data_IF_401433847933
#
_entry.id   IF_401433847933
#
_cell.length_a   1.000
_cell.length_b   1.000
_cell.length_c   1.000
_cell.angle_alpha   90.00
_cell.angle_beta   90.00
_cell.angle_gamma   90.00
#
_symmetry.space_group_name_H-M   'P 1'
#
loop_
_entity.id
_entity.type
_entity.pdbx_description
1 polymer ?
#
# COMPACT_ATOMS: atom_id res chain seq x y z
N UNK A 1 64.62 55.34 -9.08
CA UNK A 1 64.01 54.31 -8.13
C UNK A 1 62.20 54.46 -8.45
N UNK A 2 61.47 55.38 -8.49
CA UNK A 2 60.05 55.83 -8.39
C UNK A 2 59.49 55.01 -10.00
N UNK A 3 59.93 55.32 -11.16
CA UNK A 3 59.35 54.55 -12.32
C UNK A 3 59.32 53.07 -12.27
N UNK A 4 60.08 51.96 -11.81
CA UNK A 4 60.01 50.69 -11.54
C UNK A 4 58.75 50.65 -10.09
N UNK A 5 58.48 51.36 -9.13
CA UNK A 5 57.39 51.39 -8.65
C UNK A 5 56.10 51.14 -8.70
N UNK A 6 55.89 52.13 -9.94
CA UNK A 6 54.67 52.90 -10.55
C UNK A 6 54.05 51.59 -11.45
N UNK A 7 55.20 50.76 -12.15
CA UNK A 7 55.00 50.05 -12.90
C UNK A 7 54.48 48.53 -12.45
N UNK A 8 55.16 48.61 -10.97
CA UNK A 8 54.79 47.12 -10.37
C UNK A 8 53.49 47.60 -9.78
N UNK A 9 53.15 48.79 -9.45
CA UNK A 9 51.71 48.76 -8.76
C UNK A 9 50.38 48.60 -9.94
N UNK A 10 51.17 49.21 -11.01
CA UNK A 10 49.70 48.71 -12.43
C UNK A 10 49.86 47.31 -12.70
N UNK A 11 51.12 46.49 -12.65
CA UNK A 11 50.96 45.29 -13.18
C UNK A 11 50.15 44.14 -11.67
N UNK A 12 49.81 44.67 -10.12
CA UNK A 12 49.34 44.31 -9.71
C UNK A 12 47.75 44.76 -9.65
N UNK A 13 47.38 45.75 -9.66
CA UNK A 13 46.12 46.29 -10.43
C UNK A 13 45.41 45.23 -11.08
N UNK A 14 46.05 45.33 -12.50
CA UNK A 14 45.63 44.48 -13.40
C UNK A 14 45.11 43.38 -13.39
N UNK A 15 46.30 42.46 -12.38
CA UNK A 15 46.11 41.15 -12.06
C UNK A 15 45.84 40.59 -10.92
N UNK A 16 44.56 41.95 -9.85
CA UNK A 16 44.26 41.66 -9.23
C UNK A 16 42.75 41.61 -10.04
N UNK A 17 42.16 42.77 -10.85
CA UNK A 17 41.49 42.89 -11.54
C UNK A 17 41.01 41.54 -12.24
N UNK A 18 41.99 40.76 -12.88
CA UNK A 18 42.03 39.93 -13.39
C UNK A 18 41.41 38.66 -12.76
N UNK A 19 41.68 38.59 -11.62
CA UNK A 19 41.70 37.64 -10.48
C UNK A 19 40.25 37.43 -9.62
N UNK A 20 39.58 39.02 -9.81
CA UNK A 20 38.72 38.93 -9.35
C UNK A 20 37.13 38.66 -10.71
N UNK A 21 37.11 39.18 -11.73
CA UNK A 21 36.81 38.97 -13.05
C UNK A 21 36.40 37.18 -13.16
N UNK A 22 37.95 36.64 -13.00
CA UNK A 22 37.50 35.03 -13.20
C UNK A 22 36.96 34.14 -11.65
N UNK A 23 36.92 34.68 -10.84
CA UNK A 23 36.15 34.57 -9.38
C UNK A 23 34.58 34.72 -9.79
N UNK A 24 34.16 36.07 -10.26
CA UNK A 24 33.07 36.26 -10.66
C UNK A 24 32.06 35.36 -11.77
N UNK A 25 33.20 35.15 -12.46
CA UNK A 25 32.77 33.93 -13.84
C UNK A 25 33.05 32.66 -13.12
N UNK A 26 33.72 32.03 -12.14
CA UNK A 26 33.53 30.54 -11.07
C UNK A 26 32.08 30.86 -10.40
N UNK A 27 31.83 31.81 -9.87
CA UNK A 27 30.45 31.92 -9.15
C UNK A 27 29.22 32.18 -9.97
N UNK A 28 28.96 32.61 -11.05
CA UNK A 28 27.96 32.27 -12.15
C UNK A 28 28.03 30.72 -12.54
N UNK A 29 29.39 30.58 -13.22
CA UNK A 29 29.20 29.32 -13.27
C UNK A 29 28.52 28.06 -12.41
N UNK A 30 29.06 28.05 -11.23
CA UNK A 30 28.41 27.20 -9.71
C UNK A 30 27.06 27.60 -9.73
N UNK A 31 26.72 28.89 -9.59
CA UNK A 31 25.09 29.32 -9.62
C UNK A 31 24.08 28.64 -11.18
N UNK A 32 24.80 28.65 -12.52
CA UNK A 32 24.27 28.17 -13.60
C UNK A 32 23.99 26.01 -13.34
N UNK A 33 25.63 25.88 -12.56
CA UNK A 33 25.29 24.34 -12.68
C UNK A 33 23.92 24.08 -11.22
N UNK A 34 24.57 24.93 -10.36
CA UNK A 34 23.04 24.78 -9.39
C UNK A 34 21.63 24.76 -9.79
N UNK A 35 21.14 25.67 -10.37
CA UNK A 35 19.90 26.05 -11.37
C UNK A 35 19.89 25.05 -11.86
N UNK A 36 20.46 24.39 -12.79
CA UNK A 36 20.06 23.11 -13.51
C UNK A 36 20.30 21.96 -12.67
N UNK A 37 20.54 21.97 -11.91
CA UNK A 37 20.52 20.20 -11.44
C UNK A 37 19.32 20.51 -9.93
N UNK A 38 18.79 21.39 -10.06
CA UNK A 38 17.32 22.24 -9.31
C UNK A 38 16.18 21.75 -10.47
N UNK A 39 16.89 22.13 -11.85
CA UNK A 39 15.58 22.04 -12.61
C UNK A 39 15.23 20.28 -12.58
N UNK A 40 16.57 20.20 -13.39
CA UNK A 40 16.66 18.42 -13.07
C UNK A 40 16.24 17.07 -12.37
N UNK A 41 16.03 18.22 -11.00
CA UNK A 41 15.92 17.16 -9.79
C UNK A 41 13.96 17.30 -9.95
N UNK A 42 13.71 18.62 -10.22
CA UNK A 42 11.89 18.75 -9.98
C UNK A 42 11.57 18.01 -11.83
N UNK A 43 11.92 17.96 -12.67
CA UNK A 43 11.55 17.15 -14.25
C UNK A 43 11.74 15.40 -13.76
N UNK A 44 12.69 15.36 -12.49
CA UNK A 44 12.56 14.19 -12.54
C UNK A 44 11.72 13.00 -11.09
N UNK A 45 11.57 14.21 -10.75
CA UNK A 45 10.31 14.21 -9.85
C UNK A 45 8.94 13.90 -10.45
N UNK A 46 8.86 14.68 -11.28
CA UNK A 46 7.87 14.47 -11.87
C UNK A 46 7.45 13.31 -12.87
N UNK A 47 8.69 12.70 -13.54
CA UNK A 47 8.98 11.95 -14.35
C UNK A 47 9.00 10.29 -13.69
N UNK A 48 9.40 10.67 -12.39
CA UNK A 48 8.97 9.43 -11.01
C UNK A 48 7.35 9.41 -10.74
N UNK A 49 6.98 10.74 -10.51
CA UNK A 49 6.10 10.10 -10.42
C UNK A 49 4.73 10.11 -11.46
N UNK A 50 4.73 10.20 -12.82
CA UNK A 50 3.95 9.91 -13.73
C UNK A 50 4.26 8.51 -13.98
N UNK A 51 5.34 7.81 -13.66
CA UNK A 51 5.74 7.00 -13.56
C UNK A 51 5.12 5.60 -12.70
N UNK A 52 4.91 6.40 -11.10
CA UNK A 52 4.55 5.65 -10.17
C UNK A 52 2.74 5.33 -10.54
N UNK A 53 2.32 6.51 -11.13
CA UNK A 53 0.92 6.45 -11.68
C UNK A 53 0.61 5.52 -12.39
N UNK A 54 1.80 5.45 -13.49
CA UNK A 54 1.43 4.48 -14.50
C UNK A 54 1.45 2.81 -14.00
N UNK A 55 2.41 2.75 -13.33
CA UNK A 55 2.36 1.38 -12.23
C UNK A 55 1.31 1.13 -11.20
N UNK A 56 0.63 2.02 -10.85
CA UNK A 56 -0.81 2.11 -10.08
C UNK A 56 -1.61 1.72 -10.90
N UNK A 57 -1.73 2.63 -11.95
CA UNK A 57 -2.98 2.07 -12.92
C UNK A 57 -2.86 0.43 -13.82
N UNK A 58 -1.30 0.06 -14.34
CA UNK A 58 -1.24 -1.22 -14.63
C UNK A 58 -2.13 -2.23 -13.02
N UNK A 59 -1.56 -1.71 -11.83
CA UNK A 59 -2.47 -2.78 -11.30
C UNK A 59 -3.85 -2.80 -10.81
N UNK A 60 -4.37 -1.57 -11.26
CA UNK A 60 -6.07 -1.49 -11.39
C UNK A 60 -6.37 -2.51 -12.66
N UNK A 61 -5.73 -2.16 -13.30
CA UNK A 61 -6.44 -3.24 -14.69
C UNK A 61 -6.01 -4.90 -14.15
N UNK A 62 -4.86 -4.99 -13.70
CA UNK A 62 -4.38 -6.55 -13.14
C UNK A 62 -5.77 -6.83 -12.51
N UNK A 63 -6.22 -5.86 -11.73
CA UNK A 63 -7.44 -6.24 -10.75
C UNK A 63 -8.74 -6.50 -11.54
N UNK A 64 -8.88 -5.48 -12.53
CA UNK A 64 -10.19 -5.53 -13.17
C UNK A 64 -10.03 -6.89 -13.73
N UNK A 65 -8.87 -7.55 -14.31
CA UNK A 65 -8.74 -8.59 -15.35
C UNK A 65 -9.18 -9.89 -14.73
N UNK A 66 -8.63 -9.88 -13.12
CA UNK A 66 -8.59 -11.27 -12.68
C UNK A 66 -9.77 -11.26 -11.68
N UNK A 67 -10.80 -9.83 -11.41
CA UNK A 67 -12.12 -9.89 -11.51
C UNK A 67 -12.89 -10.54 -12.52
N UNK A 68 -12.47 -9.97 -13.69
CA UNK A 68 -13.51 -10.85 -15.08
C UNK A 68 -13.30 -12.47 -15.18
N UNK A 69 -12.16 -12.51 -14.39
CA UNK A 69 -11.81 -14.45 -14.38
C UNK A 69 -12.02 -14.95 -13.40
N UNK A 70 -12.97 -14.57 -12.18
CA UNK A 70 -14.17 -15.06 -11.18
C UNK A 70 -12.39 -15.28 -9.66
N UNK A 71 -11.58 -14.84 -10.29
CA UNK A 71 -10.41 -15.32 -9.51
C UNK A 71 -10.03 -14.31 -8.18
N UNK A 72 -9.87 -12.91 -8.83
CA UNK A 72 -9.44 -11.85 -7.98
C UNK A 72 -8.15 -11.98 -7.95
N UNK A 73 -8.00 -10.97 -7.65
CA UNK A 73 -5.87 -9.84 -7.72
C UNK A 73 -5.24 -10.74 -6.91
N UNK A 74 -4.92 -10.85 -5.25
CA UNK A 74 -5.10 -11.76 -4.76
C UNK A 74 -4.44 -12.92 -4.84
N UNK A 75 -5.58 -13.47 -5.01
CA UNK A 75 -5.92 -15.52 -5.48
C UNK A 75 -4.91 -15.83 -6.69
N UNK A 76 -5.14 -14.97 -7.52
CA UNK A 76 -4.24 -14.65 -9.23
C UNK A 76 -2.77 -14.72 -8.93
N UNK A 77 -2.64 -13.95 -7.89
CA UNK A 77 -1.00 -13.45 -8.10
C UNK A 77 -0.38 -14.74 -7.14
N UNK A 78 -0.77 -14.90 -6.08
CA UNK A 78 -0.50 -15.85 -5.01
C UNK A 78 -0.31 -17.13 -5.78
N UNK A 79 -1.08 -17.71 -6.44
CA UNK A 79 -1.04 -18.84 -7.19
C UNK A 79 -0.40 -18.89 -8.98
N UNK A 80 0.16 -17.37 -9.11
CA UNK A 80 0.93 -17.58 -10.33
C UNK A 80 0.01 -18.02 -11.48
N UNK A 81 -1.09 -18.54 -11.76
CA UNK A 81 -2.16 -18.31 -12.58
C UNK A 81 -1.58 -17.86 -13.88
N UNK A 82 -1.10 -16.73 -14.34
CA UNK A 82 -1.17 -16.18 -15.51
C UNK A 82 0.20 -15.69 -15.94
N UNK A 83 0.64 -15.49 -17.21
CA UNK A 83 1.76 -14.50 -17.30
C UNK A 83 2.14 -13.27 -17.06
N UNK A 84 0.53 -12.45 -17.27
CA UNK A 84 0.90 -11.54 -16.24
C UNK A 84 0.71 -11.44 -14.75
N UNK A 85 0.92 -12.29 -14.13
CA UNK A 85 1.30 -12.38 -13.06
C UNK A 85 3.31 -12.16 -12.65
N UNK A 86 3.93 -12.63 -13.33
CA UNK A 86 5.07 -12.01 -13.59
C UNK A 86 5.65 -10.31 -13.64
N UNK A 87 4.59 -9.91 -14.49
CA UNK A 87 4.86 -8.41 -14.93
C UNK A 87 4.11 -7.36 -13.29
N UNK A 88 3.51 -7.93 -13.00
CA UNK A 88 2.66 -7.26 -11.56
C UNK A 88 4.14 -7.39 -10.65
N UNK A 89 4.76 -8.14 -10.46
CA UNK A 89 6.06 -8.12 -9.51
C UNK A 89 6.64 -6.94 -10.11
N UNK A 90 7.04 -6.74 -11.37
CA UNK A 90 7.62 -5.39 -11.96
C UNK A 90 7.28 -4.22 -11.37
N UNK A 91 5.86 -4.07 -11.76
CA UNK A 91 5.44 -2.86 -11.14
C UNK A 91 5.12 -2.61 -9.63
N UNK A 92 4.81 -3.86 -9.13
CA UNK A 92 5.11 -3.99 -7.35
C UNK A 92 6.32 -3.12 -6.98
N UNK A 93 7.17 -4.02 -7.29
CA UNK A 93 8.78 -3.28 -6.89
C UNK A 93 8.98 -1.72 -6.91
N UNK A 94 8.30 -1.18 -8.43
CA UNK A 94 8.63 0.05 -8.88
C UNK A 94 7.38 1.25 -7.35
N UNK A 95 6.50 1.04 -7.07
CA UNK A 95 5.93 1.36 -5.95
C UNK A 95 6.37 1.38 -5.03
N UNK A 96 6.95 -0.03 -4.73
CA UNK A 96 7.60 0.11 -3.26
C UNK A 96 9.19 0.81 -3.45
N UNK A 97 9.35 0.52 -4.10
CA UNK A 97 10.76 1.58 -3.89
C UNK A 97 10.37 2.69 -3.35
N UNK A 98 9.67 3.44 -4.70
CA UNK A 98 9.31 4.64 -4.18
C UNK A 98 8.52 5.33 -3.01
N UNK A 99 7.78 4.17 -2.53
CA UNK A 99 6.96 4.39 -1.27
C UNK A 99 7.85 4.63 -0.03
N UNK A 100 8.17 3.41 -0.08
CA UNK A 100 9.52 3.52 0.71
C UNK A 100 10.64 4.41 0.81
N UNK A 101 10.88 4.89 -0.14
CA UNK A 101 12.06 6.31 -0.18
C UNK A 101 11.48 7.40 0.52
N UNK A 102 10.09 7.86 0.24
CA UNK A 102 9.27 8.59 0.65
C UNK A 102 8.92 8.44 1.77
N UNK A 103 8.45 7.84 2.76
CA UNK A 103 8.09 7.50 4.04
C UNK A 103 10.03 7.74 4.62
N UNK A 104 10.74 6.99 4.39
CA UNK A 104 12.02 7.18 5.03
C UNK A 104 12.79 8.99 4.60
N UNK A 105 12.14 9.52 3.48
CA UNK A 105 12.68 10.93 3.75
C UNK A 105 11.56 11.89 4.57
N UNK A 106 10.33 11.53 4.78
CA UNK A 106 9.34 11.81 5.34
C UNK A 106 9.78 11.92 7.39
N UNK A 107 10.47 10.73 7.37
CA UNK A 107 10.38 10.46 9.00
C UNK A 107 12.10 11.05 9.14
N UNK A 108 12.95 11.50 8.24
CA UNK A 108 14.12 11.57 8.77
C UNK A 108 14.11 13.46 8.39
N UNK A 109 12.95 13.98 7.91
CA UNK A 109 12.48 15.34 7.57
C UNK A 109 11.44 15.61 7.46
N UNK A 110 10.80 15.67 9.17
CA UNK A 110 9.53 15.89 9.51
C UNK A 110 8.83 17.64 8.61
N UNK A 111 8.70 17.52 7.41
CA UNK A 111 8.28 18.62 6.40
C UNK A 111 7.39 19.20 7.19
N UNK A 112 7.30 20.41 7.15
CA UNK A 112 6.88 21.91 7.49
C UNK A 112 5.91 22.18 6.28
N UNK A 113 5.84 21.24 5.42
CA UNK A 113 4.91 21.79 4.46
C UNK A 113 3.31 21.25 4.14
N UNK A 114 2.35 22.47 4.06
CA UNK A 114 1.36 23.14 4.12
C UNK A 114 0.43 21.87 3.92
N UNK A 115 -0.64 21.67 4.82
CA UNK A 115 -1.63 20.99 5.38
C UNK A 115 -2.40 20.12 3.56
N UNK A 116 -2.53 20.76 2.90
CA UNK A 116 -2.92 20.14 1.22
C UNK A 116 -2.13 19.23 0.71
N UNK A 117 -1.15 19.63 0.74
CA UNK A 117 0.30 18.60 0.27
C UNK A 117 0.50 17.30 0.89
N UNK A 118 -0.19 17.42 2.24
CA UNK A 118 -0.23 16.49 3.28
C UNK A 118 -1.18 15.36 2.95
N UNK A 119 -2.41 15.82 2.73
CA UNK A 119 -3.68 15.47 2.48
C UNK A 119 -3.25 14.33 1.11
N UNK A 120 -3.07 15.51 0.28
CA UNK A 120 -3.48 14.60 -1.17
C UNK A 120 -1.90 13.51 -1.47
N UNK A 121 -0.93 13.54 -0.73
CA UNK A 121 -0.02 12.28 -0.03
C UNK A 121 -0.43 11.08 0.41
N UNK A 122 -0.91 11.53 1.80
CA UNK A 122 -1.47 10.28 2.67
C UNK A 122 -2.60 10.04 1.70
N UNK A 123 -3.68 10.59 0.75
CA UNK A 123 -4.39 9.81 -0.31
C UNK A 123 -3.96 8.79 -1.02
N UNK A 124 -2.88 9.26 -1.94
CA UNK A 124 -2.15 8.47 -2.38
C UNK A 124 -1.30 6.83 -2.15
N UNK A 125 -1.00 7.09 -0.60
CA UNK A 125 -0.30 6.20 -0.13
C UNK A 125 -1.25 5.42 1.02
N UNK A 126 -2.27 5.85 0.98
CA UNK A 126 -3.24 4.85 1.64
C UNK A 126 -3.64 4.04 0.48
N UNK A 127 -4.09 4.43 -0.78
CA UNK A 127 -4.27 3.81 -1.81
C UNK A 127 -3.09 2.91 -2.33
N UNK A 128 -2.23 2.96 -2.53
CA UNK A 128 -0.79 2.19 -2.74
C UNK A 128 -0.80 1.31 -1.59
N UNK A 129 -0.88 1.34 -0.30
CA UNK A 129 -1.29 0.23 0.67
C UNK A 129 -2.08 -0.68 0.77
N UNK A 130 -3.74 -0.29 0.21
CA UNK A 130 -4.67 -1.11 -0.08
C UNK A 130 -4.05 -2.15 -1.35
N UNK A 131 -3.39 -1.05 -2.36
CA UNK A 131 -3.90 -2.18 -3.46
C UNK A 131 -2.26 -3.22 -3.30
N UNK A 132 -0.92 -2.51 -2.75
CA UNK A 132 0.18 -3.26 -3.08
C UNK A 132 0.33 -4.37 -1.60
N UNK A 133 -0.01 -4.00 -0.25
CA UNK A 133 0.19 -4.57 0.74
C UNK A 133 -0.19 -6.20 0.09
N UNK A 134 -1.76 -6.93 0.44
CA UNK A 134 -2.40 -7.46 -0.07
C UNK A 134 -1.57 -8.70 -1.40
N UNK A 135 -0.79 -8.05 -2.42
CA UNK A 135 0.47 -8.40 -2.68
C UNK A 135 1.52 -9.56 -1.98
N UNK A 136 2.27 -8.01 -1.06
CA UNK A 136 2.90 -8.64 -0.56
C UNK A 136 2.93 -9.87 0.83
N UNK A 137 1.34 -9.54 1.30
CA UNK A 137 0.66 -11.08 1.90
C UNK A 137 1.04 -12.39 1.56
N UNK A 138 0.32 -11.95 0.08
CA UNK A 138 0.49 -13.07 -1.25
C UNK A 138 1.64 -13.55 -1.11
N UNK A 139 2.84 -13.03 -1.61
CA UNK A 139 4.03 -13.35 -1.76
C UNK A 139 5.06 -13.71 -0.14
N UNK A 140 4.38 -13.55 1.06
CA UNK A 140 4.37 -13.91 2.13
C UNK A 140 3.71 -15.75 2.42
N UNK A 141 2.94 -15.58 2.08
CA UNK A 141 2.48 -16.77 2.74
C UNK A 141 2.13 -17.89 1.66
N UNK A 142 2.32 -17.34 0.11
CA UNK A 142 2.82 -18.63 -1.01
C UNK A 142 3.88 -19.62 -0.60
N UNK A 143 4.78 -19.05 0.65
CA UNK A 143 5.98 -19.66 1.37
C UNK A 143 5.43 -20.86 2.52
N UNK A 144 5.65 -22.28 1.89
CA UNK A 144 4.84 -22.90 3.17
C UNK A 144 5.76 -22.65 4.39
N UNK A 145 5.05 -22.59 5.83
CA UNK A 145 5.39 -22.52 7.28
C UNK A 145 5.52 -21.33 7.54
N UNK A 146 5.19 -20.38 6.62
CA UNK A 146 5.33 -18.98 6.70
C UNK A 146 3.88 -18.86 7.72
N UNK A 147 4.17 -17.75 8.87
CA UNK A 147 3.05 -17.18 9.83
C UNK A 147 3.29 -16.32 10.45
N UNK A 148 2.45 -15.22 10.95
CA UNK A 148 2.52 -13.72 11.38
C UNK A 148 3.00 -12.92 10.37
N UNK A 149 2.35 -12.51 9.90
CA UNK A 149 3.29 -11.54 8.79
C UNK A 149 2.80 -10.31 9.52
N UNK A 150 2.03 -10.05 10.35
CA UNK A 150 2.45 -8.58 11.04
C UNK A 150 3.23 -8.47 11.80
N UNK A 151 4.28 -9.43 12.65
CA UNK A 151 5.24 -9.51 13.38
C UNK A 151 6.27 -9.45 12.31
N UNK A 152 6.40 -10.56 11.50
CA UNK A 152 7.65 -11.01 10.75
C UNK A 152 7.67 -11.01 9.43
N UNK A 153 6.65 -10.54 8.77
CA UNK A 153 7.08 -9.92 7.45
C UNK A 153 6.52 -8.52 6.78
N UNK A 154 5.45 -7.91 7.76
CA UNK A 154 5.15 -6.71 7.45
C UNK A 154 6.49 -5.51 7.59
N UNK A 155 6.46 -4.90 6.52
CA UNK A 155 7.31 -4.21 5.80
C UNK A 155 7.27 -2.47 6.81
N UNK A 156 8.26 -1.88 7.09
CA UNK A 156 7.73 -0.52 8.09
C UNK A 156 7.26 0.63 7.12
N UNK A 157 8.04 0.93 5.96
CA UNK A 157 6.85 2.05 5.60
C UNK A 157 5.35 1.76 5.74
N UNK A 158 4.55 0.53 5.13
CA UNK A 158 3.16 0.19 5.75
C UNK A 158 2.80 0.74 6.95
N UNK A 159 3.20 0.47 7.84
CA UNK A 159 3.01 0.34 9.26
C UNK A 159 3.11 2.14 9.66
N UNK A 160 4.03 3.03 8.64
CA UNK A 160 3.92 4.42 9.14
C UNK A 160 3.24 4.72 8.08
N UNK A 161 2.79 4.49 6.91
CA UNK A 161 1.79 4.97 6.44
C UNK A 161 0.23 4.60 6.86
N UNK A 162 -0.18 3.53 7.35
CA UNK A 162 -1.22 3.15 7.82
C UNK A 162 -1.09 4.08 9.47
N UNK A 163 -0.73 4.17 10.27
CA UNK A 163 -0.39 5.20 11.62
C UNK A 163 -0.80 7.26 11.14
N UNK A 164 0.33 7.30 9.90
CA UNK A 164 0.03 8.64 9.16
C UNK A 164 -1.78 8.90 9.18
N UNK A 165 -1.79 7.78 8.26
CA UNK A 165 -3.85 7.84 8.05
C UNK A 165 -4.68 7.96 9.15
N UNK A 166 -3.75 7.25 10.07
CA UNK A 166 -5.35 7.01 11.46
C UNK A 166 -5.24 8.68 12.00
N UNK A 167 -3.84 9.11 12.40
CA UNK A 167 -3.95 10.19 12.69
C UNK A 167 -4.18 11.71 12.20
N UNK A 168 -4.49 11.33 10.64
CA UNK A 168 -4.88 12.30 9.98
C UNK A 168 -6.37 12.58 9.67
N UNK A 169 -7.51 11.14 10.02
CA UNK A 169 -8.62 10.53 9.94
C UNK A 169 -9.36 11.30 11.26
N UNK A 170 -8.58 11.11 12.55
CA UNK A 170 -9.04 11.48 13.77
C UNK A 170 -9.48 12.58 13.99
N UNK A 171 -8.22 13.81 13.51
CA UNK A 171 -8.57 15.25 13.14
C UNK A 171 -9.81 15.15 12.26
N UNK A 172 -10.41 14.66 11.66
CA UNK A 172 -11.09 15.16 10.92
C UNK A 172 -12.89 14.65 11.01
N UNK A 173 -13.04 13.87 12.44
CA UNK A 173 -14.11 13.54 12.81
C UNK A 173 -15.17 13.93 12.20
N UNK A 174 -16.24 12.85 11.33
CA UNK A 174 -16.64 13.31 10.43
C UNK A 174 -17.87 12.21 10.13
N UNK A 175 -19.16 12.54 9.59
CA UNK A 175 -20.23 11.55 10.08
C UNK A 175 -19.73 10.47 9.26
N UNK A 176 -20.53 9.11 9.26
CA UNK A 176 -20.41 7.84 8.27
C UNK A 176 -21.06 8.31 6.98
N UNK A 177 -19.94 7.88 6.02
CA UNK A 177 -20.30 8.61 4.97
C UNK A 177 -20.94 7.36 3.84
N UNK A 178 -22.35 7.58 3.54
CA UNK A 178 -23.20 7.18 2.79
C UNK A 178 -22.58 6.50 1.48
N UNK A 179 -21.21 7.50 1.05
CA UNK A 179 -20.49 7.36 -0.15
C UNK A 179 -19.64 5.68 -0.34
N UNK A 180 -19.84 5.04 0.74
CA UNK A 180 -18.84 4.10 0.96
C UNK A 180 -19.64 2.89 0.31
N UNK A 181 -20.82 2.45 0.94
CA UNK A 181 -22.20 1.92 0.49
C UNK A 181 -22.42 2.21 -1.12
N UNK A 182 -22.03 3.40 -1.33
CA UNK A 182 -22.18 3.64 -2.94
C UNK A 182 -21.78 3.18 -4.03
N UNK A 183 -20.17 3.03 -3.47
CA UNK A 183 -18.88 2.98 -4.27
C UNK A 183 -18.03 1.36 -3.91
N UNK A 184 -18.77 0.76 -3.02
CA UNK A 184 -18.56 -0.76 -2.79
C UNK A 184 -17.96 -1.67 -3.89
N UNK A 185 -18.66 -1.54 -5.00
CA UNK A 185 -18.63 -2.04 -6.36
C UNK A 185 -17.08 -2.60 -6.88
N UNK A 186 -16.28 -1.05 -6.45
CA UNK A 186 -14.46 -0.54 -6.78
C UNK A 186 -13.93 -0.08 -5.85
N UNK A 187 -14.54 -0.40 -4.67
CA UNK A 187 -13.45 0.24 -3.73
C UNK A 187 -12.41 -0.74 -3.65
N UNK A 188 -11.13 -0.53 -2.68
CA UNK A 188 -9.95 -0.71 -2.08
C UNK A 188 -10.27 -1.79 -0.58
N UNK A 189 -10.31 -2.62 -0.17
CA UNK A 189 -10.32 -3.13 1.53
C UNK A 189 -9.39 -2.12 2.55
N UNK A 190 -10.72 -1.81 2.92
CA UNK A 190 -9.85 -0.88 4.03
C UNK A 190 -8.56 -1.08 4.65
N UNK A 191 -8.73 -2.26 5.06
CA UNK A 191 -7.65 -3.13 5.94
C UNK A 191 -6.72 -3.35 4.87
N UNK A 192 -5.51 -3.07 4.80
CA UNK A 192 -4.86 -3.67 3.48
C UNK A 192 -4.26 -5.50 4.17
N UNK A 193 -4.10 -5.50 5.79
CA UNK A 193 -3.94 -6.55 6.12
C UNK A 193 -4.99 -7.51 6.24
N UNK A 194 -6.24 -7.20 5.70
CA UNK A 194 -7.32 -8.24 5.28
C UNK A 194 -7.13 -9.84 5.34
N UNK A 195 -5.93 -9.68 4.14
CA UNK A 195 -5.87 -10.92 3.68
C UNK A 195 -4.77 -11.89 4.32
N UNK A 196 -4.04 -11.11 5.28
CA UNK A 196 -3.17 -12.03 6.29
C UNK A 196 -4.03 -12.59 7.28
N UNK A 197 -5.59 -12.25 7.45
CA UNK A 197 -6.60 -12.59 8.87
C UNK A 197 -6.71 -13.98 7.93
N UNK A 198 -7.28 -13.49 6.80
CA UNK A 198 -7.78 -14.89 5.66
C UNK A 198 -6.97 -16.09 5.83
N UNK A 199 -5.44 -15.85 5.78
CA UNK A 199 -4.51 -16.92 5.48
C UNK A 199 -4.48 -17.63 7.05
N UNK A 200 -4.35 -16.72 7.91
CA UNK A 200 -4.09 -17.80 9.85
C UNK A 200 -5.48 -18.08 9.80
N UNK A 201 -6.62 -17.60 9.30
CA UNK A 201 -7.62 -18.67 9.47
C UNK A 201 -7.78 -19.53 8.60
N UNK A 202 -6.84 -19.35 7.63
CA UNK A 202 -7.04 -21.29 6.74
C UNK A 202 -6.37 -21.99 7.37
N UNK A 203 -5.27 -21.53 7.74
CA UNK A 203 -4.20 -22.16 8.72
C UNK A 203 -5.07 -22.83 10.16
N UNK A 204 -5.63 -22.18 10.87
CA UNK A 204 -6.47 -22.64 11.62
C UNK A 204 -7.13 -23.75 11.29
N UNK A 205 -8.34 -23.39 10.73
CA UNK A 205 -8.87 -24.65 10.09
C UNK A 205 -8.36 -26.16 9.83
N UNK A 206 -7.38 -25.85 9.16
CA UNK A 206 -6.15 -27.07 8.69
C UNK A 206 -6.01 -27.99 10.32
N UNK A 207 -5.48 -26.80 11.02
CA UNK A 207 -5.04 -27.58 12.36
C UNK A 207 -6.11 -28.02 13.03
N UNK A 208 -7.79 -27.61 13.35
CA UNK A 208 -8.33 -28.60 13.71
C UNK A 208 -8.69 -29.89 12.91
N UNK A 209 -8.26 -30.03 12.31
CA UNK A 209 -8.20 -31.30 11.43
C UNK A 209 -7.31 -32.12 12.12
N UNK A 210 -6.04 -31.91 12.61
CA UNK A 210 -4.44 -32.90 12.97
C UNK A 210 -4.74 -32.72 14.42
N UNK A 211 -5.36 -31.79 15.31
CA UNK A 211 -4.91 -31.61 16.39
C UNK A 211 -5.42 -32.14 17.86
N UNK A 212 -4.68 -32.00 19.14
CA UNK A 212 -5.54 -32.44 20.39
C UNK A 212 -6.81 -31.54 20.85
N UNK A 213 -7.66 -32.08 21.75
CA UNK A 213 -9.06 -31.39 22.21
C UNK A 213 -9.06 -29.90 22.64
N UNK A 214 -7.62 -29.65 23.47
CA UNK A 214 -7.18 -28.23 24.29
C UNK A 214 -6.81 -27.38 23.12
N UNK A 215 -6.12 -27.57 22.02
CA UNK A 215 -5.59 -26.92 20.81
C UNK A 215 -6.59 -26.17 20.17
N UNK A 216 -7.53 -28.02 19.91
CA UNK A 216 -9.23 -27.47 18.86
C UNK A 216 -9.51 -26.24 19.54
N UNK A 217 -9.77 -26.04 20.84
CA UNK A 217 -10.46 -24.68 21.68
C UNK A 217 -10.00 -23.83 21.21
N UNK A 218 -8.91 -23.21 21.68
CA UNK A 218 -8.04 -21.80 21.24
C UNK A 218 -8.21 -21.56 19.75
N UNK A 219 -8.13 -22.76 18.79
CA UNK A 219 -8.31 -22.31 17.29
C UNK A 219 -9.84 -22.22 16.97
N UNK A 220 -10.73 -22.52 17.80
CA UNK A 220 -12.25 -22.26 17.13
C UNK A 220 -12.53 -20.99 18.11
N UNK A 221 -11.64 -20.15 19.26
CA UNK A 221 -12.35 -19.10 19.17
C UNK A 221 -11.37 -18.41 18.51
N UNK A 222 -10.37 -18.45 17.97
CA UNK A 222 -9.83 -17.66 16.60
C UNK A 222 -10.52 -17.17 15.78
N UNK A 223 -10.77 -18.89 15.24
CA UNK A 223 -12.03 -18.44 13.73
C UNK A 223 -13.12 -17.72 14.33
N UNK A 224 -13.64 -17.99 15.64
CA UNK A 224 -14.80 -17.31 15.86
C UNK A 224 -14.24 -15.35 16.04
N UNK A 225 -13.30 -15.05 16.28
CA UNK A 225 -12.99 -13.93 16.30
C UNK A 225 -12.74 -13.48 14.91
N UNK A 226 -12.59 -14.11 13.91
CA UNK A 226 -12.08 -13.95 12.69
C UNK A 226 -13.61 -13.79 11.82
N UNK A 227 -14.32 -14.57 11.88
CA UNK A 227 -16.18 -14.25 11.40
C UNK A 227 -16.55 -13.19 11.85
N UNK A 228 -16.63 -12.44 13.01
CA UNK A 228 -16.69 -11.46 13.84
C UNK A 228 -15.95 -10.24 12.97
N UNK A 229 -14.89 -10.28 13.01
CA UNK A 229 -14.08 -9.12 12.23
C UNK A 229 -14.60 -8.82 10.72
N UNK A 230 -14.95 -10.04 10.10
CA UNK A 230 -15.76 -10.03 8.50
C UNK A 230 -16.60 -9.19 8.33
N UNK A 231 -17.38 -9.65 9.44
CA UNK A 231 -18.91 -9.10 9.54
C UNK A 231 -19.30 -7.71 10.14
N UNK A 232 -18.03 -7.49 11.15
CA UNK A 232 -17.36 -5.80 10.90
C UNK A 232 -17.19 -5.08 9.81
N UNK A 233 -16.62 -5.77 8.82
CA UNK A 233 -15.62 -5.18 7.44
C UNK A 233 -16.90 -5.50 6.93
N UNK A 234 -17.84 -6.06 6.35
CA UNK A 234 -19.12 -6.47 5.61
C UNK A 234 -19.82 -5.25 5.60
N UNK A 235 -20.87 -5.29 7.47
CA UNK A 235 -21.50 -4.17 8.12
C UNK A 235 -20.92 -2.58 7.95
N UNK A 236 -19.91 -2.39 7.52
CA UNK A 236 -19.24 -0.99 7.30
C UNK A 236 -18.97 -0.49 5.94
N UNK A 237 -19.43 -1.37 4.91
CA UNK A 237 -18.44 -1.75 3.64
C UNK A 237 -17.15 -1.38 3.42
N UNK A 238 -16.33 -2.39 4.47
CA UNK A 238 -15.06 -1.55 4.28
C UNK A 238 -14.10 -2.47 3.31
N UNK A 239 -15.02 -3.70 2.68
CA UNK A 239 -13.88 -4.95 2.58
C UNK A 239 -14.53 -4.83 1.01
N UNK A 240 -13.68 -5.41 0.35
CA UNK A 240 -13.86 -5.14 -1.22
C UNK A 240 -14.98 -6.97 -1.80
N UNK A 241 -15.87 -6.58 -2.70
CA UNK A 241 -16.24 -7.59 -2.97
C UNK A 241 -16.07 -8.46 -4.00
N UNK A 242 -14.65 -8.55 -4.25
CA UNK A 242 -13.52 -9.28 -4.85
C UNK A 242 -13.54 -10.55 -3.80
N UNK A 243 -14.03 -10.33 -2.15
CA UNK A 243 -13.13 -11.75 -1.89
C UNK A 243 -14.31 -12.49 -1.92
N UNK A 244 -15.48 -12.30 -2.41
CA UNK A 244 -16.94 -12.68 -2.66
C UNK A 244 -16.82 -14.00 -4.15
N UNK A 245 -15.54 -13.79 -4.58
CA UNK A 245 -15.53 -14.47 -5.93
C UNK A 245 -14.89 -16.08 -5.58
N UNK A 246 -15.57 -17.07 -6.57
CA UNK A 246 -15.71 -18.44 -6.31
C UNK A 246 -14.62 -18.86 -6.44
N UNK A 247 -13.32 -18.88 -6.94
CA UNK A 247 -12.27 -19.02 -6.38
C UNK A 247 -11.45 -18.52 -5.09
N UNK A 248 -12.01 -17.33 -4.58
CA UNK A 248 -11.37 -16.59 -3.49
C UNK A 248 -10.75 -17.41 -2.32
N UNK A 249 -9.54 -17.31 -2.11
CA UNK A 249 -9.22 -17.54 -0.75
C UNK A 249 -9.88 -17.53 0.43
N UNK A 250 -10.58 -16.38 0.31
CA UNK A 250 -11.73 -16.55 1.29
C UNK A 250 -13.40 -17.59 1.37
N UNK A 251 -13.51 -17.18 -0.50
CA UNK A 251 -14.19 -18.35 -0.38
C UNK A 251 -14.17 -19.68 -0.06
N UNK A 252 -13.01 -20.31 -0.14
CA UNK A 252 -12.36 -21.49 0.50
C UNK A 252 -12.40 -21.89 2.18
N UNK A 253 -11.71 -20.63 2.87
CA UNK A 253 -11.94 -20.82 3.80
C UNK A 253 -13.22 -20.89 4.48
N UNK A 254 -14.14 -20.25 3.81
CA UNK A 254 -15.31 -20.43 4.12
C UNK A 254 -16.41 -21.49 4.26
N UNK A 255 -15.53 -22.21 2.85
CA UNK A 255 -16.32 -23.94 2.90
C UNK A 255 -15.55 -24.37 3.90
N UNK A 256 -14.55 -24.16 4.16
CA UNK A 256 -13.92 -25.02 4.93
C UNK A 256 -14.12 -24.82 6.56
N UNK A 257 -14.62 -23.73 6.88
CA UNK A 257 -15.15 -23.09 8.17
C UNK A 257 -16.74 -23.42 8.45
N UNK A 258 -17.33 -23.82 7.59
CA UNK A 258 -18.91 -24.26 7.30
C UNK A 258 -19.02 -25.33 8.01
N UNK A 259 -17.67 -26.43 7.18
CA UNK A 259 -17.90 -28.13 7.77
C UNK A 259 -17.54 -28.08 9.24
N UNK A 260 -16.87 -27.14 9.87
CA UNK A 260 -16.44 -27.62 11.52
C UNK A 260 -17.84 -26.60 12.42
N UNK A 261 -18.35 -25.60 12.01
CA UNK A 261 -19.55 -25.14 12.53
C UNK A 261 -20.78 -25.66 12.03
N UNK A 262 -20.84 -27.22 11.50
CA UNK A 262 -22.33 -27.40 11.48
C UNK A 262 -23.22 -28.00 12.46
N UNK A 263 -22.50 -27.92 13.42
CA UNK A 263 -23.12 -27.93 14.96
C UNK A 263 -23.23 -26.78 15.31
N UNK A 264 -22.65 -25.64 15.62
CA UNK A 264 -23.53 -24.31 16.20
C UNK A 264 -24.39 -23.69 15.48
N UNK A 265 -25.19 -22.80 16.25
CA UNK A 265 -26.38 -22.80 15.88
C UNK A 265 -26.04 -20.69 15.45
N UNK A 266 -25.27 -20.27 15.97
CA UNK A 266 -25.17 -18.54 16.37
C UNK A 266 -24.14 -17.83 15.09
N UNK A 267 -23.72 -18.53 14.11
CA UNK A 267 -22.93 -18.13 12.82
C UNK A 267 -23.37 -16.60 12.01
N UNK A 268 -22.86 -15.55 12.63
CA UNK A 268 -23.59 -13.79 12.51
C UNK A 268 -23.34 -13.94 10.27
N UNK A 269 -22.26 -14.75 9.94
CA UNK A 269 -22.30 -14.62 8.43
C UNK A 269 -22.61 -15.64 7.75
N UNK A 270 -22.92 -17.09 8.63
CA UNK A 270 -24.20 -18.22 7.71
C UNK A 270 -25.31 -17.41 7.43
N UNK A 271 -25.54 -16.54 7.88
CA UNK A 271 -26.77 -15.98 7.40
C UNK A 271 -26.75 -15.13 5.95
N UNK A 272 -25.46 -14.67 5.90
CA UNK A 272 -25.05 -13.48 4.93
C UNK A 272 -24.91 -13.97 3.70
N UNK A 273 -24.17 -15.58 3.93
CA UNK A 273 -23.50 -16.25 2.93
C UNK A 273 -24.53 -17.13 2.49
N UNK A 274 -25.43 -17.74 3.07
CA UNK A 274 -26.47 -19.05 2.69
C UNK A 274 -27.56 -17.99 1.87
N UNK A 275 -28.00 -16.68 2.43
CA UNK A 275 -29.02 -16.21 1.74
C UNK A 275 -28.38 -15.12 0.27
N UNK A 276 -27.05 -16.03 -0.24
CA UNK A 276 -26.11 -14.86 -1.51
C UNK A 276 -26.17 -13.52 -0.94
N UNK A 277 -26.45 -12.84 -0.06
CA UNK A 277 -26.51 -11.14 0.19
C UNK A 277 -25.29 -10.03 0.13
N UNK A 278 -24.29 -11.25 -0.27
CA UNK A 278 -23.01 -10.90 -0.85
C UNK A 278 -22.75 -9.92 -2.20
N UNK A 279 -24.23 -10.57 -3.19
CA UNK A 279 -24.81 -10.00 -4.36
C UNK A 279 -25.65 -8.49 -3.70
N UNK A 280 -26.50 -8.31 -2.94
CA UNK A 280 -26.79 -7.04 -2.62
C UNK A 280 -25.75 -6.29 -2.17
N UNK A 281 -24.83 -7.00 -1.31
CA UNK A 281 -23.66 -6.14 -0.64
C UNK A 281 -22.73 -5.37 -2.17
N UNK A 282 -22.51 -5.88 -3.33
CA UNK A 282 -21.80 -5.44 -4.07
C UNK A 282 -22.60 -4.68 -5.14
N UNK A 283 -23.80 -4.05 -4.65
CA UNK A 283 -24.59 -2.98 -5.49
C UNK A 283 -24.73 -2.01 -4.25
N UNK A 284 -24.09 -2.13 -3.11
CA UNK A 284 -24.78 -1.18 -2.35
C UNK A 284 -25.88 -1.09 -1.48
N UNK A 285 -26.63 -2.96 -1.33
CA UNK A 285 -28.44 -2.66 -0.75
C UNK A 285 -28.19 -3.59 -0.13
N UNK A 286 -26.91 -4.19 0.87
CA UNK A 286 -27.42 -4.59 1.94
C UNK A 286 -27.39 -3.52 3.52
#
# INVERSE_FOLDING_TARGET
>A
MAINRICLTQKQQQQQQQNNSINDLISELESHENRMAQQMKGIDGIDKLNRVKIKMACLEWYKKDCKAKGIGYYDSYKNLYFCSDNDVTKHKKVLTNYWRNLVEDAERKPQKEGAYMRETWLYAGTNYRRMVEPLDIAEYYRQEGKRDYQTNGRSKHYILLEQWQKEHTEKLAGAPNDKKKQNVAGSLTEDSCFWMNVEEALISCKQLKDESNIEKQSTRERLNMFEQYVMDQINNYAVSPDIFLEKSSFMNWWKDFQEIIETSHDSPLRGFMKNCRYRQYEKGQF
#
